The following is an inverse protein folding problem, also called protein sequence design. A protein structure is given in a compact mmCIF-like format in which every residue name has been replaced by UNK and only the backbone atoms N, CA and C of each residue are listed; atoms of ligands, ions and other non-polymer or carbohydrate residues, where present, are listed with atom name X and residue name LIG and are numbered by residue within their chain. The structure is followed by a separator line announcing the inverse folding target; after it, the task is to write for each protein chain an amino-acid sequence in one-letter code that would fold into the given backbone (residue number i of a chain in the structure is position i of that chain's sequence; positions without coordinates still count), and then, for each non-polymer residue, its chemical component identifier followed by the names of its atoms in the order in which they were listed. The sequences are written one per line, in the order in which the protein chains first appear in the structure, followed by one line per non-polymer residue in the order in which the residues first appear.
data_IF_780679180792
#
_entry.id   IF_780679180792
#
_cell.length_a   1.000
_cell.length_b   1.000
_cell.length_c   1.000
_cell.angle_alpha   90.00
_cell.angle_beta   90.00
_cell.angle_gamma   90.00
#
_symmetry.space_group_name_H-M   'P 1'
#
loop_
_entity.id
_entity.type
_entity.pdbx_description
1 polymer ?
#
# COMPACT_ATOMS: atom_id res chain seq x y z
N UNK A 1 -12.88 -3.33 14.90
CA UNK A 1 -12.72 -2.36 13.61
C UNK A 1 -10.91 -1.90 13.50
N UNK A 2 -10.14 -2.67 12.60
CA UNK A 2 -9.01 -2.68 12.28
C UNK A 2 -9.11 -1.43 11.27
N UNK A 3 -8.80 0.16 11.58
CA UNK A 3 -9.43 0.70 10.76
C UNK A 3 -7.77 0.98 9.71
N UNK A 4 -7.78 0.62 8.49
CA UNK A 4 -6.77 0.47 8.12
C UNK A 4 -6.90 1.45 7.32
N UNK A 5 -5.38 2.31 7.14
CA UNK A 5 -5.45 3.66 6.57
C UNK A 5 -4.62 3.45 4.92
N UNK A 6 -5.41 3.80 4.04
CA UNK A 6 -4.45 3.52 2.88
C UNK A 6 -3.54 4.75 2.50
N UNK A 7 -2.23 3.99 1.43
CA UNK A 7 -1.33 4.89 1.50
C UNK A 7 -0.84 4.30 0.33
N UNK A 8 -0.25 5.62 -0.79
CA UNK A 8 0.17 5.07 -1.98
C UNK A 8 1.74 5.79 -1.85
N UNK A 9 1.98 4.61 -2.56
CA UNK A 9 3.54 4.60 -2.82
C UNK A 9 3.86 4.47 -4.41
N UNK A 10 4.72 5.68 -4.87
CA UNK A 10 5.10 5.32 -6.35
C UNK A 10 6.74 5.01 -6.39
N UNK A 11 6.56 3.32 -6.25
CA UNK A 11 7.30 2.34 -6.24
C UNK A 11 8.42 2.21 -6.99
N UNK A 12 9.66 2.66 -7.28
CA UNK A 12 10.67 1.92 -8.40
C UNK A 12 10.75 0.58 -8.82
N UNK A 13 10.95 0.28 -10.03
CA UNK A 13 10.88 -0.97 -10.73
C UNK A 13 11.71 -2.51 -9.87
N UNK A 14 12.60 -1.81 -8.82
CA UNK A 14 13.80 -2.71 -8.08
C UNK A 14 12.80 -2.51 -6.83
N UNK A 15 12.35 -1.57 -6.10
CA UNK A 15 11.39 -2.20 -4.96
C UNK A 15 10.22 -3.17 -5.51
N UNK A 16 9.31 -3.11 -6.88
CA UNK A 16 8.40 -3.89 -7.17
C UNK A 16 8.64 -5.22 -7.17
N UNK A 17 9.64 -5.19 -7.80
CA UNK A 17 10.57 -6.55 -8.52
C UNK A 17 10.86 -7.38 -6.91
N UNK A 18 12.12 -6.22 -6.12
CA UNK A 18 11.69 -7.45 -4.25
C UNK A 18 11.18 -7.28 -4.25
N UNK A 19 9.42 -6.76 -4.03
CA UNK A 19 8.57 -7.35 -3.52
C UNK A 19 7.78 -8.58 -3.67
N UNK A 20 7.75 -8.23 -5.16
CA UNK A 20 7.42 -9.99 -6.06
C UNK A 20 8.30 -11.06 -5.40
N UNK A 21 9.29 -11.09 -5.13
CA UNK A 21 10.12 -12.16 -4.65
C UNK A 21 10.19 -12.62 -3.41
N UNK A 22 9.09 -12.15 -2.65
CA UNK A 22 8.87 -12.49 -1.43
C UNK A 22 7.38 -13.95 -1.56
N UNK A 23 8.28 -15.21 -1.14
CA UNK A 23 7.34 -16.04 -1.36
C UNK A 23 6.17 -16.11 -0.16
N UNK A 24 6.09 -15.59 0.96
CA UNK A 24 5.55 -15.56 2.39
C UNK A 24 4.93 -13.90 2.33
N UNK A 25 3.57 -13.94 2.44
CA UNK A 25 2.85 -12.73 2.54
C UNK A 25 2.89 -11.96 3.77
N UNK A 26 3.43 -12.65 4.33
CA UNK A 26 3.46 -12.02 6.01
C UNK A 26 4.68 -11.45 5.96
N UNK A 27 5.78 -11.95 5.18
CA UNK A 27 7.37 -11.25 5.08
C UNK A 27 7.01 -10.59 4.42
N UNK A 28 5.86 -10.10 3.17
CA UNK A 28 6.12 -9.36 1.89
C UNK A 28 5.35 -8.32 3.30
N UNK A 29 4.42 -8.58 3.92
CA UNK A 29 3.43 -6.69 4.27
C UNK A 29 4.15 -6.45 5.62
N UNK A 30 5.54 -7.38 6.52
CA UNK A 30 6.58 -6.88 6.86
C UNK A 30 7.43 -6.12 6.39
N UNK A 31 7.95 -6.36 5.51
CA UNK A 31 8.75 -5.42 4.44
C UNK A 31 8.51 -3.69 4.30
N UNK A 32 6.96 -4.17 3.57
CA UNK A 32 5.83 -2.73 3.25
C UNK A 32 5.75 -2.21 4.18
N UNK A 33 5.61 -2.39 5.89
CA UNK A 33 5.77 -1.74 6.81
C UNK A 33 6.60 -1.02 7.21
N UNK A 34 7.40 -1.82 7.44
CA UNK A 34 9.05 -1.74 8.38
C UNK A 34 9.78 -0.86 7.48
N UNK A 35 10.18 -0.98 6.45
CA UNK A 35 10.66 -0.53 5.36
C UNK A 35 10.06 0.57 4.66
N UNK A 36 9.34 -0.08 4.06
CA UNK A 36 8.74 0.86 2.52
C UNK A 36 7.72 2.26 3.20
N UNK A 37 7.05 1.74 3.87
CA UNK A 37 6.16 2.84 4.68
C UNK A 37 7.29 3.68 5.32
N UNK A 38 8.01 3.48 6.19
CA UNK A 38 9.23 3.77 6.87
C UNK A 38 10.00 4.89 6.26
N UNK A 39 10.40 4.51 5.69
CA UNK A 39 11.47 5.50 4.18
C UNK A 39 10.35 6.32 3.84
N UNK A 40 9.39 6.03 2.88
CA UNK A 40 8.57 6.65 2.23
C UNK A 40 8.12 7.73 3.60
N UNK A 41 7.57 7.50 4.35
CA UNK A 41 6.69 8.95 5.14
C UNK A 41 8.25 9.58 5.72
N UNK A 42 9.39 8.91 5.86
CA UNK A 42 10.45 10.07 6.53
C UNK A 42 11.30 10.33 5.35
N UNK A 43 11.72 10.19 4.39
CA UNK A 43 12.51 10.37 3.56
C UNK A 43 12.31 11.17 2.10
N UNK A 44 10.80 10.41 2.05
CA UNK A 44 10.03 10.83 0.36
C UNK A 44 9.01 10.91 0.66
N UNK A 45 8.70 11.89 1.62
CA UNK A 45 7.24 11.95 1.48
C UNK A 45 6.45 12.84 0.49
N UNK A 46 7.05 13.50 -0.48
CA UNK A 46 6.34 14.19 -2.02
C UNK A 46 6.47 12.64 -2.97
N UNK A 47 6.52 11.23 -2.82
CA UNK A 47 6.41 10.31 -3.05
C UNK A 47 5.27 9.69 -3.07
N UNK A 48 4.67 9.57 -1.77
CA UNK A 48 3.88 9.50 -1.38
C UNK A 48 2.61 9.93 -0.83
N UNK A 49 1.36 9.42 -1.39
CA UNK A 49 -0.27 9.85 -1.14
C UNK A 49 -0.89 8.97 0.30
N UNK A 50 -0.72 9.90 1.74
CA UNK A 50 -1.69 9.36 2.76
C UNK A 50 -2.91 9.68 2.45
N UNK A 51 -3.55 8.56 2.02
CA UNK A 51 -5.22 8.67 1.76
C UNK A 51 -6.61 8.18 2.91
N UNK A 52 -5.51 8.20 4.10
CA UNK A 52 -6.61 7.53 5.10
C UNK A 52 -7.60 6.63 5.08
N UNK A 53 -8.68 7.45 5.39
CA UNK A 53 -10.13 6.99 5.12
C UNK A 53 -10.71 6.94 3.83
N UNK A 54 -9.78 7.55 3.17
CA UNK A 54 -10.40 7.98 1.95
C UNK A 54 -10.32 6.73 1.02
N UNK A 55 -9.22 5.71 1.15
CA UNK A 55 -9.16 4.57 0.31
C UNK A 55 -10.23 3.90 -0.58
N UNK A 56 -11.40 3.62 0.69
CA UNK A 56 -12.67 2.88 0.75
C UNK A 56 -13.25 3.87 -0.30
N UNK A 57 -13.29 5.26 -0.66
CA UNK A 57 -14.04 5.90 -1.00
C UNK A 57 -13.91 6.32 -2.64
N UNK A 58 -12.26 6.40 -2.64
CA UNK A 58 -11.30 6.27 -4.01
C UNK A 58 -11.79 4.96 -4.73
N UNK A 59 -11.63 3.65 -3.92
CA UNK A 59 -12.14 1.98 -4.77
C UNK A 59 -12.81 2.45 -5.26
N UNK A 60 -14.76 2.66 -4.34
CA UNK A 60 -16.01 2.45 -4.88
C UNK A 60 -16.22 3.25 -6.14
N UNK A 61 -15.72 4.74 -6.21
CA UNK A 61 -15.64 5.77 -7.15
C UNK A 61 -15.06 5.34 -8.21
N UNK A 62 -14.16 4.81 -8.64
CA UNK A 62 -13.35 4.30 -9.44
C UNK A 62 -13.41 2.53 -9.98
N UNK A 63 -14.23 1.49 -9.33
CA UNK A 63 -13.87 0.58 -9.44
C UNK A 63 -15.25 0.19 -9.89
N UNK A 64 -16.11 0.81 -10.59
CA UNK A 64 -17.82 0.81 -10.92
C UNK A 64 -18.35 0.43 -9.96
N UNK A 65 -18.30 0.57 -8.59
CA UNK A 65 -18.73 0.82 -7.08
C UNK A 65 -18.89 -0.72 -6.65
N UNK A 66 -17.91 -2.10 -6.83
CA UNK A 66 -17.77 -3.28 -6.48
C UNK A 66 -16.49 -3.45 -5.89
N UNK A 67 -16.50 -3.34 -4.70
CA UNK A 67 -15.20 -3.82 -4.09
C UNK A 67 -15.34 -5.51 -3.66
N UNK A 68 -14.49 -6.55 -4.66
CA UNK A 68 -14.30 -7.52 -4.57
C UNK A 68 -13.20 -7.76 -3.67
N UNK A 69 -13.48 -7.91 -2.50
CA UNK A 69 -12.74 -8.76 -1.47
C UNK A 69 -12.70 -9.74 -1.31
N UNK A 70 -11.96 -10.36 -2.41
CA UNK A 70 -11.36 -11.84 -2.18
C UNK A 70 -10.13 -12.32 -1.22
N UNK A 71 -10.90 -12.53 -0.22
CA UNK A 71 -10.23 -13.39 0.63
C UNK A 71 -9.66 -14.39 0.64
#
# INVERSE_FOLDING_TARGET
MMSCLGVHFALTESEVQALLEFEDEQDRLDHIQEVIEEDYLSNQRELCAESDKAWDAIHRALGDGEMSFAG
#
